data_IF_446163960393
#
_entry.id   IF_446163960393
#
_cell.length_a   1.000
_cell.length_b   1.000
_cell.length_c   1.000
_cell.angle_alpha   90.00
_cell.angle_beta   90.00
_cell.angle_gamma   90.00
#
_symmetry.space_group_name_H-M   'P 1'
#
loop_
_entity.id
_entity.type
_entity.pdbx_description
1 polymer ?
#
# COMPACT_ATOMS: atom_id res chain seq x y z
N UNK A 1 -36.49 -37.73 43.23
CA UNK A 1 -36.19 -38.86 45.01
C UNK A 1 -35.86 -40.19 44.21
N UNK A 2 -34.73 -40.12 44.90
CA UNK A 2 -34.43 -41.63 45.48
C UNK A 2 -34.22 -42.49 44.09
N UNK A 3 -33.22 -43.77 43.80
CA UNK A 3 -31.81 -43.56 44.23
C UNK A 3 -30.99 -45.13 44.36
N UNK A 4 -29.78 -45.56 43.70
CA UNK A 4 -29.08 -46.96 44.04
C UNK A 4 -29.46 -48.21 43.62
N UNK A 5 -28.44 -48.76 42.92
CA UNK A 5 -27.50 -49.40 43.38
C UNK A 5 -26.56 -50.25 41.97
N UNK A 6 -25.47 -50.24 41.72
CA UNK A 6 -24.41 -50.87 42.43
C UNK A 6 -24.01 -52.13 41.94
N UNK A 7 -23.09 -52.59 40.57
CA UNK A 7 -22.25 -53.43 40.75
C UNK A 7 -20.76 -52.90 39.82
N UNK A 8 -19.48 -53.40 40.92
CA UNK A 8 -17.78 -53.04 40.58
C UNK A 8 -17.07 -54.46 40.66
N UNK A 9 -16.09 -54.07 39.62
CA UNK A 9 -14.82 -54.66 39.84
C UNK A 9 -14.84 -55.92 38.93
N UNK A 10 -13.67 -56.69 38.28
CA UNK A 10 -12.13 -56.48 37.99
C UNK A 10 -11.31 -56.49 37.33
N UNK A 11 -10.34 -56.07 36.73
CA UNK A 11 -9.36 -56.60 36.53
C UNK A 11 -8.64 -58.18 36.12
N UNK A 12 -8.38 -58.40 34.81
CA UNK A 12 -6.98 -59.15 34.96
C UNK A 12 -6.40 -58.82 33.38
N UNK A 13 -5.23 -58.88 33.14
CA UNK A 13 -4.19 -58.91 32.31
C UNK A 13 -3.73 -60.26 31.78
N UNK A 14 -3.54 -60.40 30.65
CA UNK A 14 -2.71 -61.33 29.90
C UNK A 14 -1.66 -60.95 28.24
N UNK A 15 -0.18 -61.44 29.07
CA UNK A 15 1.03 -61.22 27.99
C UNK A 15 1.36 -62.14 27.29
N UNK A 16 1.44 -62.01 25.99
CA UNK A 16 2.38 -63.19 25.32
C UNK A 16 2.86 -62.48 23.92
N UNK A 17 3.90 -62.60 23.99
CA UNK A 17 4.85 -61.79 22.93
C UNK A 17 5.08 -62.88 21.55
N UNK A 18 5.34 -62.49 20.46
CA UNK A 18 6.00 -63.14 19.56
C UNK A 18 6.52 -62.49 18.70
N UNK A 19 7.72 -62.75 18.42
CA UNK A 19 9.16 -62.06 17.74
C UNK A 19 8.91 -62.19 16.17
N UNK A 20 9.34 -61.74 15.23
CA UNK A 20 9.53 -61.48 13.96
C UNK A 20 10.56 -60.16 13.63
N UNK A 21 11.77 -60.97 13.76
CA UNK A 21 12.82 -59.62 12.93
C UNK A 21 12.11 -59.59 11.35
N UNK A 22 12.61 -58.52 10.70
CA UNK A 22 13.72 -58.59 9.67
C UNK A 22 14.01 -57.06 9.15
N UNK A 23 14.94 -56.45 9.16
CA UNK A 23 15.73 -55.29 8.11
C UNK A 23 14.82 -54.06 8.03
N UNK A 24 15.37 -52.93 8.60
CA UNK A 24 15.24 -51.56 8.24
C UNK A 24 16.15 -51.30 6.81
N UNK A 25 15.80 -50.50 6.36
CA UNK A 25 16.74 -49.36 5.77
C UNK A 25 15.68 -48.05 5.77
N UNK A 26 16.35 -47.44 6.86
CA UNK A 26 16.12 -46.10 7.00
C UNK A 26 17.22 -45.24 6.23
N UNK A 27 16.77 -44.14 5.12
CA UNK A 27 17.48 -43.04 5.14
C UNK A 27 18.09 -42.30 5.71
N UNK A 28 19.79 -42.10 5.80
CA UNK A 28 20.13 -41.07 6.74
C UNK A 28 19.88 -39.74 6.74
N UNK A 29 19.16 -38.92 7.58
CA UNK A 29 19.30 -37.08 8.32
C UNK A 29 19.70 -37.60 9.21
N UNK A 30 20.22 -36.63 10.02
CA UNK A 30 20.80 -36.35 11.25
C UNK A 30 22.45 -36.90 12.17
N UNK A 31 23.41 -36.33 11.39
CA UNK A 31 24.56 -36.03 12.41
C UNK A 31 25.52 -35.07 11.66
N UNK A 32 25.59 -33.79 11.72
CA UNK A 32 26.88 -33.55 11.71
C UNK A 32 27.43 -32.70 13.24
N UNK A 33 28.40 -32.99 14.10
CA UNK A 33 28.90 -32.85 15.20
C UNK A 33 29.83 -30.97 15.18
N UNK A 34 30.14 -30.30 15.85
CA UNK A 34 30.76 -29.31 15.54
C UNK A 34 32.39 -29.88 15.22
N UNK A 35 32.86 -29.70 14.53
CA UNK A 35 34.45 -29.78 14.72
C UNK A 35 35.02 -28.22 14.07
N UNK A 36 35.52 -27.53 14.98
CA UNK A 36 36.47 -26.36 14.95
C UNK A 36 37.55 -26.53 14.32
N UNK A 37 38.22 -26.47 12.86
CA UNK A 37 39.56 -26.48 12.41
C UNK A 37 39.82 -25.14 11.39
N UNK A 38 40.59 -24.56 12.35
CA UNK A 38 41.58 -23.33 12.03
C UNK A 38 41.86 -23.72 10.93
N UNK A 39 41.71 -23.22 9.35
CA UNK A 39 42.70 -23.16 7.90
C UNK A 39 42.81 -21.88 7.91
N UNK A 40 44.35 -21.17 7.76
CA UNK A 40 44.69 -20.08 7.36
C UNK A 40 45.00 -20.09 5.75
N UNK A 41 43.92 -18.65 4.74
CA UNK A 41 44.03 -18.43 4.08
C UNK A 41 43.92 -17.33 3.95
N UNK A 42 45.47 -16.88 3.61
CA UNK A 42 45.85 -15.21 3.17
C UNK A 42 45.46 -14.85 2.10
N UNK A 43 44.78 -13.68 2.10
CA UNK A 43 44.40 -12.91 0.95
C UNK A 43 45.33 -12.69 0.21
N UNK A 44 45.01 -13.10 -1.27
CA UNK A 44 46.01 -12.75 -2.58
C UNK A 44 44.65 -11.71 -3.15
N UNK A 45 45.51 -10.19 -3.38
CA UNK A 45 44.79 -9.30 -3.89
C UNK A 45 45.95 -9.06 -5.35
N UNK A 46 45.02 -9.37 -6.37
CA UNK A 46 45.59 -9.43 -7.70
C UNK A 46 45.75 -7.67 -8.04
N UNK A 47 46.54 -7.34 -8.40
CA UNK A 47 47.13 -5.71 -8.76
C UNK A 47 46.76 -5.36 -10.38
N UNK A 48 46.03 -4.89 -10.62
CA UNK A 48 45.50 -4.57 -11.97
C UNK A 48 46.42 -4.06 -12.30
N UNK A 49 47.02 -4.53 -13.38
CA UNK A 49 48.01 -4.05 -14.71
C UNK A 49 47.27 -3.00 -14.95
N UNK A 50 48.15 -1.34 -15.44
CA UNK A 50 47.14 -0.05 -16.00
C UNK A 50 47.22 -0.28 -17.71
N UNK A 51 46.22 -0.67 -18.15
CA UNK A 51 45.89 -0.55 -19.66
C UNK A 51 46.22 1.23 -19.77
N UNK A 52 46.37 1.54 -21.15
CA UNK A 52 46.79 2.92 -21.63
C UNK A 52 44.94 3.46 -22.20
N UNK A 53 45.05 4.84 -21.40
CA UNK A 53 43.48 5.84 -21.74
C UNK A 53 43.88 6.29 -23.02
N UNK A 54 43.03 5.65 -24.05
CA UNK A 54 42.50 6.57 -25.01
C UNK A 54 41.32 7.01 -24.63
N UNK A 55 41.77 8.78 -25.06
CA UNK A 55 40.54 9.38 -24.66
C UNK A 55 39.19 9.61 -25.48
N UNK A 56 38.39 9.09 -24.97
CA UNK A 56 36.61 8.83 -25.31
C UNK A 56 36.19 9.98 -25.05
N UNK A 57 35.85 10.79 -26.34
CA UNK A 57 34.79 12.08 -26.51
C UNK A 57 33.82 10.77 -26.36
N UNK A 58 33.22 10.58 -25.50
CA UNK A 58 31.23 9.86 -25.32
C UNK A 58 30.49 11.12 -25.51
N UNK A 59 30.02 11.19 -26.37
CA UNK A 59 28.58 11.75 -26.61
C UNK A 59 27.49 10.49 -25.35
N UNK A 60 26.99 11.07 -24.80
CA UNK A 60 26.24 10.09 -23.65
C UNK A 60 25.05 9.15 -24.54
N UNK A 61 25.20 8.71 -25.12
CA UNK A 61 24.23 7.24 -25.63
C UNK A 61 23.36 6.91 -24.67
N UNK A 62 21.87 8.11 -24.90
CA UNK A 62 20.79 7.13 -24.27
C UNK A 62 20.71 5.97 -24.36
N UNK A 63 20.64 4.99 -23.74
CA UNK A 63 20.49 3.61 -23.47
C UNK A 63 18.61 3.89 -23.81
N UNK A 64 17.99 3.17 -25.12
CA UNK A 64 16.86 3.45 -25.20
C UNK A 64 16.05 2.67 -23.30
N UNK A 65 15.21 3.91 -23.27
CA UNK A 65 14.92 3.34 -22.13
C UNK A 65 13.62 1.71 -22.78
N UNK A 66 13.57 1.02 -21.85
CA UNK A 66 12.98 0.19 -21.82
C UNK A 66 11.41 0.57 -21.28
N UNK A 67 10.19 0.03 -22.45
CA UNK A 67 9.23 0.45 -22.15
C UNK A 67 8.45 0.63 -20.75
N UNK A 68 7.96 1.52 -20.26
CA UNK A 68 7.39 1.12 -18.76
C UNK A 68 5.97 0.33 -18.50
N UNK A 69 6.21 -0.95 -18.09
CA UNK A 69 5.20 -2.12 -18.00
C UNK A 69 4.91 -2.67 -17.16
N UNK A 70 4.21 -2.68 -16.95
CA UNK A 70 3.30 -3.51 -15.45
C UNK A 70 2.22 -4.95 -15.66
N UNK A 71 3.55 -6.04 -15.47
CA UNK A 71 3.34 -7.32 -16.13
C UNK A 71 1.61 -7.51 -15.32
N UNK A 72 0.92 -8.35 -15.62
CA UNK A 72 -0.57 -8.85 -14.92
C UNK A 72 -0.12 -10.10 -14.75
N UNK A 73 -0.40 -10.78 -13.13
CA UNK A 73 0.02 -11.25 -12.57
C UNK A 73 -0.91 -12.72 -11.92
N UNK A 74 -1.73 -12.79 -13.06
CA UNK A 74 -3.37 -13.34 -13.08
C UNK A 74 -4.08 -13.63 -11.46
N UNK A 75 -3.60 -12.75 -10.79
CA UNK A 75 -4.56 -12.32 -9.48
C UNK A 75 -5.49 -11.43 -9.28
N UNK A 76 -6.78 -11.23 -8.61
CA UNK A 76 -7.75 -10.68 -8.74
C UNK A 76 -7.67 -9.45 -8.23
N UNK A 77 -7.85 -8.57 -8.79
CA UNK A 77 -8.22 -6.93 -8.72
C UNK A 77 -9.53 -7.08 -7.44
N UNK A 78 -9.63 -5.05 -7.30
CA UNK A 78 -10.72 -4.83 -6.50
C UNK A 78 -11.62 -4.72 -7.26
N UNK A 79 -12.68 -5.18 -7.91
CA UNK A 79 -13.94 -5.10 -8.50
C UNK A 79 -15.49 -4.59 -7.46
N UNK A 80 -14.60 -4.45 -6.39
CA UNK A 80 -15.91 -4.48 -5.07
C UNK A 80 -17.41 -5.23 -5.12
N UNK A 81 -18.30 -4.87 -5.26
CA UNK A 81 -19.84 -5.27 -5.08
C UNK A 81 -20.61 -4.52 -6.02
N UNK A 82 -21.10 -4.81 -7.14
CA UNK A 82 -21.83 -4.30 -7.73
C UNK A 82 -21.55 -3.29 -8.08
N UNK A 83 -20.00 -2.81 -8.28
CA UNK A 83 -19.11 -2.07 -9.17
C UNK A 83 -19.13 -1.20 -8.12
N UNK A 84 -19.41 -1.49 -7.20
CA UNK A 84 -19.06 -0.66 -5.81
C UNK A 84 -17.98 -0.89 -5.18
N UNK A 85 -16.69 -0.26 -4.63
CA UNK A 85 -15.50 -0.25 -3.03
C UNK A 85 -16.11 0.23 -2.65
N UNK A 86 -16.89 -0.69 -1.16
CA UNK A 86 -16.60 0.29 0.25
C UNK A 86 -15.15 -0.24 0.99
N UNK A 87 -14.73 1.22 1.78
CA UNK A 87 -14.06 1.52 2.04
C UNK A 87 -14.31 2.18 3.25
N UNK A 88 -13.52 1.29 4.62
CA UNK A 88 -13.49 1.74 5.90
C UNK A 88 -12.63 2.26 6.46
N UNK A 89 -12.73 3.47 7.06
CA UNK A 89 -11.62 4.16 7.36
C UNK A 89 -11.59 4.38 9.06
N UNK A 90 -10.50 4.05 9.36
CA UNK A 90 -9.76 3.84 10.84
C UNK A 90 -9.44 4.81 11.04
N UNK A 91 -9.52 6.20 11.91
CA UNK A 91 -8.21 7.12 12.46
C UNK A 91 -8.07 6.49 14.15
N UNK A 92 -6.79 6.28 13.69
CA UNK A 92 -5.91 6.00 15.34
C UNK A 92 -5.03 7.32 15.64
N UNK A 93 -5.55 8.07 16.69
CA UNK A 93 -4.71 8.95 17.36
C UNK A 93 -5.55 10.42 17.31
N UNK A 94 -5.00 11.66 17.39
CA UNK A 94 -5.27 13.23 17.92
C UNK A 94 -6.11 13.86 16.68
N UNK A 95 -6.54 12.95 15.33
CA UNK A 95 -6.83 13.83 14.79
C UNK A 95 -7.92 14.80 14.51
N UNK A 96 -7.91 16.08 14.35
CA UNK A 96 -8.84 17.78 14.63
C UNK A 96 -9.75 17.53 13.53
N UNK A 97 -11.11 18.11 13.92
CA UNK A 97 -12.16 17.71 13.10
C UNK A 97 -11.83 18.41 11.72
N UNK A 98 -11.28 19.34 11.03
CA UNK A 98 -10.79 19.80 10.42
C UNK A 98 -9.99 19.12 9.21
N UNK A 99 -8.98 18.12 9.65
CA UNK A 99 -8.06 17.19 8.91
C UNK A 99 -8.74 16.37 8.94
N UNK A 100 -9.83 15.49 9.72
CA UNK A 100 -10.95 14.51 9.52
C UNK A 100 -12.28 15.12 8.21
N UNK A 101 -12.09 16.66 8.14
CA UNK A 101 -13.19 16.77 7.12
C UNK A 101 -12.40 16.96 5.94
N UNK A 102 -11.35 17.21 5.74
CA UNK A 102 -10.58 17.09 4.42
C UNK A 102 -10.41 16.17 3.84
N UNK A 103 -10.13 15.07 4.71
CA UNK A 103 -10.05 14.03 4.22
C UNK A 103 -11.61 12.62 3.57
N UNK A 104 -12.48 13.11 4.25
CA UNK A 104 -13.63 13.01 3.99
C UNK A 104 -14.42 13.63 2.65
N UNK A 105 -13.85 15.05 2.47
CA UNK A 105 -14.32 15.28 1.20
C UNK A 105 -13.29 14.67 0.38
N UNK A 106 -11.82 14.44 0.31
CA UNK A 106 -11.36 13.89 -0.71
C UNK A 106 -12.14 12.12 -1.00
N UNK A 107 -12.30 11.30 0.24
CA UNK A 107 -12.77 9.93 0.18
C UNK A 107 -14.14 10.01 -0.77
N UNK A 108 -15.26 11.02 -0.47
CA UNK A 108 -16.39 11.38 -0.86
C UNK A 108 -16.49 11.74 -2.58
N UNK A 109 -14.78 12.08 -2.85
CA UNK A 109 -14.72 12.65 -4.16
C UNK A 109 -14.56 11.77 -5.34
N UNK A 110 -14.34 10.41 -4.57
CA UNK A 110 -14.22 9.30 -5.20
C UNK A 110 -15.06 8.45 -5.63
N UNK A 111 -16.77 9.16 -5.49
CA UNK A 111 -18.48 8.63 -5.83
C UNK A 111 -18.46 9.13 -7.39
N UNK A 112 -19.73 8.13 -8.14
CA UNK A 112 -19.73 8.53 -8.98
C UNK A 112 -21.11 9.89 -8.64
N UNK A 113 -20.81 11.22 -9.39
CA UNK A 113 -22.07 11.89 -9.86
C UNK A 113 -21.58 13.22 -8.81
N UNK A 114 -20.34 13.06 -8.33
CA UNK A 114 -19.82 14.14 -7.55
C UNK A 114 -19.69 15.30 -8.56
N UNK A 115 -19.83 16.42 -8.94
CA UNK A 115 -19.41 17.70 -10.39
C UNK A 115 -19.31 18.99 -9.03
N UNK A 116 -17.86 18.90 -9.49
CA UNK A 116 -17.38 20.43 -9.06
C UNK A 116 -18.04 21.89 -9.54
N UNK A 117 -18.82 22.43 -9.33
CA UNK A 117 -19.28 23.52 -9.37
C UNK A 117 -18.29 24.57 -10.81
N UNK A 118 -16.92 24.27 -10.43
CA UNK A 118 -16.16 24.33 -11.48
C UNK A 118 -15.88 23.86 -12.81
N UNK A 119 -14.94 24.76 -13.90
CA UNK A 119 -16.07 24.27 -15.20
C UNK A 119 -15.68 22.91 -15.73
N UNK A 120 -16.49 22.00 -16.37
CA UNK A 120 -16.62 20.82 -16.95
C UNK A 120 -15.57 20.46 -17.63
N UNK A 121 -14.55 21.37 -17.63
CA UNK A 121 -12.80 21.00 -18.44
C UNK A 121 -11.52 20.31 -17.12
N UNK A 122 -11.87 20.92 -16.50
CA UNK A 122 -10.96 19.98 -15.50
C UNK A 122 -10.84 18.75 -14.86
N UNK A 123 -9.56 18.49 -14.57
CA UNK A 123 -9.99 17.28 -14.04
C UNK A 123 -10.25 17.11 -12.69
N UNK A 124 -10.84 15.98 -11.92
CA UNK A 124 -11.56 15.55 -10.87
C UNK A 124 -10.79 14.19 -10.54
N UNK A 125 -11.49 14.27 -8.94
CA UNK A 125 -10.91 13.08 -8.32
C UNK A 125 -11.52 12.36 -8.78
N UNK A 126 -13.00 11.55 -9.18
CA UNK A 126 -13.40 10.99 -9.76
C UNK A 126 -13.55 10.22 -10.81
N UNK A 127 -12.74 11.87 -11.79
CA UNK A 127 -12.41 11.32 -12.92
C UNK A 127 -10.77 10.20 -12.81
N UNK A 128 -9.98 11.11 -12.04
CA UNK A 128 -8.91 9.92 -11.77
C UNK A 128 -9.03 8.79 -11.46
N UNK A 129 -10.16 8.39 -10.65
CA UNK A 129 -10.28 7.59 -10.13
C UNK A 129 -10.42 6.72 -11.28
N UNK A 130 -11.31 7.05 -12.48
CA UNK A 130 -11.85 6.28 -13.55
C UNK A 130 -10.56 5.47 -14.48
N UNK A 131 -9.24 6.08 -14.24
CA UNK A 131 -8.14 5.42 -15.21
C UNK A 131 -7.94 4.12 -14.48
N UNK A 132 -7.92 3.91 -13.14
CA UNK A 132 -8.01 2.32 -12.31
C UNK A 132 -8.85 1.40 -13.77
N UNK A 133 -9.54 1.93 -14.37
CA UNK A 133 -11.06 1.09 -14.78
C UNK A 133 -10.09 0.91 -16.11
N UNK A 134 -9.35 1.16 -16.32
CA UNK A 134 -8.21 0.38 -18.16
C UNK A 134 -7.75 -1.19 -17.03
N UNK A 135 -7.86 -1.56 -16.16
CA UNK A 135 -7.07 -2.59 -15.02
C UNK A 135 -7.83 -3.73 -15.00
N UNK A 136 -7.75 -5.03 -15.67
CA UNK A 136 -8.87 -6.03 -15.87
C UNK A 136 -7.77 -7.43 -15.34
N UNK A 137 -8.93 -8.40 -14.79
CA UNK A 137 -8.63 -9.90 -14.16
C UNK A 137 -8.82 -10.33 -15.03
N UNK A 138 -8.31 -11.77 -14.88
CA UNK A 138 -8.74 -12.66 -15.95
C UNK A 138 -9.68 -12.96 -16.49
N UNK A 139 -10.76 -12.63 -15.75
CA UNK A 139 -12.28 -12.67 -16.08
C UNK A 139 -12.63 -11.50 -16.89
N UNK A 140 -12.08 -10.29 -17.09
CA UNK A 140 -12.33 -9.00 -17.91
C UNK A 140 -13.11 -8.17 -17.11
N UNK A 141 -13.31 -8.56 -15.71
CA UNK A 141 -13.82 -7.75 -14.85
C UNK A 141 -12.77 -6.41 -14.52
N UNK A 142 -13.07 -5.40 -13.95
CA UNK A 142 -12.43 -4.23 -13.84
C UNK A 142 -12.70 -3.85 -12.67
N UNK A 143 -11.58 -2.57 -11.91
CA UNK A 143 -11.81 -2.33 -10.92
C UNK A 143 -12.84 -1.80 -10.42
N UNK A 144 -13.85 -1.41 -9.29
CA UNK A 144 -15.26 -0.69 -8.99
C UNK A 144 -14.91 0.36 -9.54
N UNK A 145 -15.80 1.14 -10.16
CA UNK A 145 -16.24 2.48 -11.01
C UNK A 145 -15.96 3.32 -9.70
N UNK A 146 -16.73 3.30 -8.21
CA UNK A 146 -16.53 4.46 -7.38
C UNK A 146 -16.19 3.81 -6.26
N UNK A 147 -15.58 4.62 -4.84
CA UNK A 147 -15.25 4.32 -3.67
C UNK A 147 -16.76 4.89 -2.99
N UNK A 148 -16.60 4.28 -2.33
CA UNK A 148 -17.60 4.49 -0.91
C UNK A 148 -17.07 4.84 0.15
N UNK A 149 -17.45 5.78 0.94
CA UNK A 149 -16.93 5.97 2.44
C UNK A 149 -18.42 4.73 2.73
N UNK A 150 -17.99 3.72 3.74
CA UNK A 150 -18.68 3.40 3.98
C UNK A 150 -18.85 3.35 5.69
N UNK A 151 -18.27 3.58 6.62
CA UNK A 151 -17.83 3.49 7.53
C UNK A 151 -16.38 4.12 8.11
N UNK A 152 -16.57 4.42 9.21
CA UNK A 152 -15.51 5.39 10.27
C UNK A 152 -15.23 5.28 11.62
N UNK A 153 -14.29 4.78 11.94
CA UNK A 153 -14.13 4.37 13.39
C UNK A 153 -12.85 5.46 14.18
N UNK A 154 -12.99 5.84 15.28
CA UNK A 154 -11.80 6.34 15.86
C UNK A 154 -11.61 5.64 16.83
N UNK A 155 -10.08 5.63 17.27
CA UNK A 155 -9.06 4.82 18.06
C UNK A 155 -8.24 5.77 18.84
N UNK A 156 -8.44 6.30 19.89
CA UNK A 156 -7.27 6.99 21.06
C UNK A 156 -6.26 6.65 20.51
N UNK A 157 -5.26 7.44 20.37
CA UNK A 157 -3.54 7.23 20.29
C UNK A 157 -3.52 6.24 21.81
N UNK A 158 -2.44 4.92 21.74
CA UNK A 158 -2.28 4.28 22.82
C UNK A 158 -0.71 3.86 22.89
N UNK A 159 0.06 4.97 21.76
CA UNK A 159 1.49 4.72 21.78
C UNK A 159 1.99 4.32 20.38
N UNK A 160 2.87 3.61 20.48
CA UNK A 160 3.74 3.09 19.28
C UNK A 160 3.26 1.96 18.63
N UNK A 161 3.12 1.80 17.17
CA UNK A 161 2.46 0.82 16.29
C UNK A 161 3.73 -0.27 15.97
N UNK A 162 3.51 -1.17 15.88
CA UNK A 162 4.17 -2.30 14.66
C UNK A 162 3.12 -2.37 13.75
N UNK A 163 3.71 -3.08 12.49
CA UNK A 163 3.36 -3.71 11.35
C UNK A 163 1.80 -4.60 11.74
N UNK A 164 1.97 -5.20 12.78
CA UNK A 164 0.95 -6.58 13.54
C UNK A 164 0.04 -5.70 14.01
N UNK A 165 0.20 -4.76 14.79
CA UNK A 165 -0.61 -3.83 15.68
C UNK A 165 -2.00 -3.09 14.52
N UNK A 166 -1.11 -3.20 13.63
CA UNK A 166 -2.23 -2.35 12.18
C UNK A 166 -3.26 -3.28 11.82
N UNK A 167 -2.16 -4.83 11.48
CA UNK A 167 -3.57 -5.51 11.07
C UNK A 167 -4.04 -6.06 12.31
N UNK A 168 -3.97 -6.00 13.65
CA UNK A 168 -5.15 -6.30 14.71
C UNK A 168 -5.89 -5.21 14.82
N UNK A 169 -5.90 -3.98 14.67
CA UNK A 169 -6.80 -2.70 14.69
C UNK A 169 -7.72 -3.10 13.06
N UNK A 170 -7.14 -3.47 12.00
CA UNK A 170 -8.42 -3.90 10.97
C UNK A 170 -9.20 -5.49 11.32
N UNK A 171 -8.52 -6.54 12.02
CA UNK A 171 -9.41 -7.47 12.49
C UNK A 171 -10.66 -6.72 13.35
N UNK A 172 -10.34 -6.29 14.44
CA UNK A 172 -10.92 -5.64 15.28
C UNK A 172 -12.37 -4.52 14.84
N UNK A 173 -11.78 -3.71 13.82
CA UNK A 173 -13.17 -3.07 13.21
C UNK A 173 -14.01 -3.90 12.07
N UNK A 174 -13.82 -5.09 11.69
CA UNK A 174 -14.37 -6.38 11.00
C UNK A 174 -15.56 -6.41 12.07
N UNK A 175 -15.59 -6.38 13.20
CA UNK A 175 -16.75 -6.50 14.19
C UNK A 175 -17.93 -5.80 13.92
N UNK A 176 -17.27 -4.20 13.66
CA UNK A 176 -18.63 -3.38 12.81
C UNK A 176 -18.88 -2.95 12.02
N UNK A 177 -17.94 -3.19 10.67
CA UNK A 177 -18.09 -3.17 9.01
C UNK A 177 -18.32 -4.17 8.85
N UNK A 178 -18.06 -5.71 9.15
CA UNK A 178 -17.98 -6.82 8.48
C UNK A 178 -16.99 -7.61 7.98
N UNK A 179 -16.67 -8.50 7.19
CA UNK A 179 -15.39 -9.11 6.57
C UNK A 179 -15.97 -9.74 5.46
N UNK A 180 -15.36 -8.86 4.48
CA UNK A 180 -14.86 -9.08 2.51
C UNK A 180 -13.83 -8.68 2.43
N UNK A 181 -13.72 -9.71 0.90
CA UNK A 181 -12.26 -9.74 0.19
C UNK A 181 -12.71 -8.51 -0.72
N UNK A 182 -13.62 -8.16 -0.79
CA UNK A 182 -14.36 -7.31 -1.73
C UNK A 182 -14.60 -5.88 -1.06
N UNK A 183 -13.98 -5.35 -0.19
CA UNK A 183 -13.98 -4.76 1.04
C UNK A 183 -12.63 -3.81 1.53
N UNK A 184 -12.26 -2.69 1.36
CA UNK A 184 -10.97 -2.07 1.67
C UNK A 184 -10.99 -1.58 3.16
N UNK A 185 -9.91 -1.65 3.94
CA UNK A 185 -10.08 -0.81 5.49
C UNK A 185 -8.69 0.11 5.40
N UNK A 186 -8.54 1.29 5.37
CA UNK A 186 -7.59 2.33 5.53
C UNK A 186 -7.31 2.69 6.89
N UNK A 187 -6.30 2.00 7.68
CA UNK A 187 -5.60 2.96 8.97
C UNK A 187 -5.31 4.34 8.79
N UNK A 188 -5.40 5.18 9.50
CA UNK A 188 -4.59 6.48 9.32
C UNK A 188 -3.95 6.67 10.75
N UNK A 189 -3.05 7.07 11.08
CA UNK A 189 -2.56 7.44 11.98
C UNK A 189 -1.97 8.98 12.09
N UNK A 190 -2.67 9.32 13.34
CA UNK A 190 -1.99 11.40 13.22
C UNK A 190 -0.56 11.19 13.98
N UNK A 191 -0.14 12.52 13.80
CA UNK A 191 1.53 13.14 14.43
C UNK A 191 1.73 12.64 15.56
N UNK A 192 0.65 12.20 16.47
CA UNK A 192 1.11 11.77 17.60
C UNK A 192 1.17 10.40 17.93
N UNK A 193 1.12 9.37 16.74
CA UNK A 193 1.33 8.18 16.44
C UNK A 193 2.92 7.66 16.34
N UNK A 194 3.49 7.01 16.69
CA UNK A 194 4.75 6.51 16.09
C UNK A 194 4.28 4.76 15.78
N UNK A 195 5.04 4.54 13.81
CA UNK A 195 4.45 3.76 13.50
C UNK A 195 5.93 2.69 13.26
N UNK A 196 6.11 1.68 13.38
CA UNK A 196 7.36 1.33 12.64
C UNK A 196 8.15 1.31 11.10
N UNK A 197 8.98 1.86 11.16
CA UNK A 197 9.27 1.97 9.50
C UNK A 197 8.45 3.24 9.18
N UNK A 198 7.82 3.97 9.76
CA UNK A 198 7.40 5.33 9.59
C UNK A 198 8.59 5.87 9.09
N UNK A 199 8.44 6.51 8.11
CA UNK A 199 9.47 7.63 7.45
C UNK A 199 10.84 7.26 7.49
N UNK A 200 11.04 6.05 7.44
CA UNK A 200 12.38 5.17 6.65
C UNK A 200 11.83 4.69 5.20
N UNK A 201 12.02 5.66 4.02
CA UNK A 201 11.27 5.82 3.00
C UNK A 201 10.06 5.07 2.49
N UNK A 202 8.73 5.32 3.99
CA UNK A 202 8.02 4.97 3.89
C UNK A 202 6.98 5.57 4.40
N UNK A 203 5.90 5.82 3.82
CA UNK A 203 5.15 6.98 4.18
C UNK A 203 3.41 6.49 4.84
N UNK A 204 3.56 5.19 4.08
CA UNK A 204 2.54 4.10 4.45
C UNK A 204 2.56 2.30 3.38
N UNK A 205 1.83 1.88 3.92
CA UNK A 205 1.77 0.32 3.25
C UNK A 205 0.29 -0.21 2.84
N UNK A 206 0.39 -1.23 2.56
CA UNK A 206 -0.63 -1.95 1.96
C UNK A 206 -0.32 -3.33 2.26
N UNK A 207 -1.29 -3.91 2.74
CA UNK A 207 -1.20 -6.09 3.12
C UNK A 207 -2.71 -6.41 2.46
N UNK A 208 -2.63 -7.31 3.38
CA UNK A 208 -3.39 -8.17 3.19
C UNK A 208 -3.33 -9.37 4.46
N UNK A 209 -4.48 -9.61 5.16
CA UNK A 209 -4.66 -10.82 6.42
C UNK A 209 -4.82 -11.82 5.67
N UNK A 210 -4.12 -13.29 6.18
CA UNK A 210 -4.48 -14.30 5.41
C UNK A 210 -5.70 -15.02 6.27
N UNK A 211 -6.22 -16.00 5.43
CA UNK A 211 -7.49 -16.34 6.37
C UNK A 211 -7.32 -16.72 7.38
N UNK A 212 -8.39 -16.36 8.10
CA UNK A 212 -8.65 -17.33 9.83
C UNK A 212 -9.97 -17.10 10.22
N UNK A 213 -10.33 -18.10 11.58
CA UNK A 213 -12.02 -17.68 11.40
C UNK A 213 -11.46 -16.50 12.29
N UNK A 214 -10.83 -15.28 12.87
CA UNK A 214 -11.62 -14.48 13.47
C UNK A 214 -11.82 -13.67 11.54
N UNK A 215 -11.81 -13.76 10.32
CA UNK A 215 -12.14 -13.08 8.90
C UNK A 215 -13.09 -14.09 8.83
N UNK A 216 -13.77 -15.11 9.00
CA UNK A 216 -14.54 -15.72 8.24
C UNK A 216 -13.79 -16.07 6.82
N UNK A 217 -12.50 -16.53 7.40
CA UNK A 217 -11.99 -17.11 6.30
C UNK A 217 -11.69 -16.28 4.72
N UNK A 218 -11.57 -15.20 4.96
CA UNK A 218 -11.66 -13.80 4.03
C UNK A 218 -10.13 -14.00 4.27
N UNK A 219 -9.48 -13.11 3.33
CA UNK A 219 -7.97 -12.40 2.49
C UNK A 219 -8.96 -10.61 2.88
N UNK A 220 -8.26 -9.93 3.76
CA UNK A 220 -8.96 -8.68 3.68
C UNK A 220 -7.46 -8.09 3.20
N UNK A 221 -7.64 -6.90 2.16
CA UNK A 221 -6.86 -5.94 1.45
C UNK A 221 -7.24 -4.84 2.60
N UNK A 222 -6.16 -4.58 3.23
CA UNK A 222 -6.16 -3.04 4.16
C UNK A 222 -4.21 -1.95 3.96
N UNK A 223 -4.74 -0.81 4.02
CA UNK A 223 -3.82 -0.21 4.07
C UNK A 223 -3.69 0.74 5.29
N UNK A 224 -2.24 1.18 5.62
CA UNK A 224 -2.40 2.35 6.19
C UNK A 224 -1.04 3.15 5.97
N UNK A 225 -1.52 4.47 6.09
CA UNK A 225 -1.20 5.75 6.11
C UNK A 225 -0.51 6.60 7.44
N UNK A 226 0.58 7.30 7.57
CA UNK A 226 1.00 8.19 8.62
C UNK A 226 1.10 9.27 8.61
N UNK A 227 0.81 10.07 9.48
CA UNK A 227 0.53 11.74 9.05
C UNK A 227 2.40 12.49 9.10
N UNK A 228 2.78 12.77 8.68
CA UNK A 228 4.08 13.02 8.25
C UNK A 228 4.48 14.45 8.36
N UNK A 229 3.62 15.13 9.56
CA UNK A 229 3.83 16.61 9.88
C UNK A 229 5.05 17.04 10.93
N UNK A 230 5.15 15.51 11.77
CA UNK A 230 6.18 16.12 12.85
C UNK A 230 7.47 14.80 12.60
N UNK A 231 7.19 14.16 11.76
CA UNK A 231 8.29 12.95 11.81
C UNK A 231 8.89 13.44 10.59
N UNK A 232 8.32 13.09 9.39
CA UNK A 232 9.63 13.76 8.07
C UNK A 232 8.45 14.11 6.77
N UNK A 233 7.64 15.79 6.87
CA UNK A 233 7.22 15.94 6.27
C UNK A 233 7.86 16.49 4.76
N UNK A 234 9.12 16.69 4.89
CA UNK A 234 10.68 16.59 3.63
C UNK A 234 10.10 15.48 2.83
N UNK A 235 9.71 14.47 3.19
CA UNK A 235 9.74 12.92 3.04
C UNK A 235 8.23 12.69 1.84
N UNK A 236 7.02 13.19 2.92
CA UNK A 236 5.98 12.22 2.72
C UNK A 236 4.75 13.56 2.58
N UNK A 237 4.91 14.41 2.53
CA UNK A 237 4.21 15.89 2.16
C UNK A 237 4.74 16.58 0.94
N UNK A 238 5.69 16.10 0.16
CA UNK A 238 6.44 16.77 -0.91
C UNK A 238 4.78 16.42 -1.87
N UNK A 239 4.71 17.64 -2.64
CA UNK A 239 5.58 19.06 -2.73
C UNK A 239 5.34 19.97 -2.16
N UNK A 240 4.82 19.59 -0.85
CA UNK A 240 4.17 20.96 0.21
C UNK A 240 5.33 21.55 1.11
N UNK A 241 6.03 20.24 1.30
CA UNK A 241 7.67 20.64 2.35
C UNK A 241 8.70 20.10 1.20
N UNK A 242 9.48 21.29 2.02
CA UNK A 242 11.56 21.17 1.32
C UNK A 242 11.47 19.82 1.32
N UNK A 243 12.12 19.54 0.14
CA UNK A 243 12.62 17.90 0.08
C UNK A 243 13.27 17.75 -1.02
N UNK A 244 14.34 17.07 -1.56
CA UNK A 244 15.16 16.72 -2.65
C UNK A 244 15.53 17.81 -2.96
N UNK A 245 15.82 18.00 -3.91
CA UNK A 245 16.04 19.71 -4.99
C UNK A 245 14.94 20.52 -4.29
N UNK A 246 13.97 20.36 -4.02
CA UNK A 246 12.88 21.62 -3.98
C UNK A 246 13.21 22.47 -1.99
N UNK A 247 13.73 23.17 -2.49
CA UNK A 247 14.09 23.89 -1.21
C UNK A 247 13.07 24.61 -0.18
N UNK A 248 11.58 24.90 -1.03
CA UNK A 248 10.65 25.77 -0.56
C UNK A 248 9.52 24.58 -0.70
N UNK A 249 8.70 24.39 -0.01
CA UNK A 249 7.36 23.50 -0.28
C UNK A 249 6.37 24.35 -1.17
N UNK A 250 5.95 23.51 -1.73
CA UNK A 250 4.53 24.44 -2.74
C UNK A 250 3.11 24.86 -1.64
N UNK A 251 2.31 25.66 -1.65
CA UNK A 251 1.53 26.03 -0.60
C UNK A 251 0.38 24.88 -0.91
N UNK A 252 -0.09 24.30 0.18
CA UNK A 252 -0.63 23.37 0.15
C UNK A 252 -2.56 23.38 0.42
N UNK A 253 -2.64 22.68 -0.31
CA UNK A 253 -4.50 23.23 -0.68
C UNK A 253 -5.48 23.33 0.49
N UNK A 254 -5.04 22.82 1.43
CA UNK A 254 -6.29 22.32 2.45
C UNK A 254 -5.46 23.36 3.34
N UNK A 255 -4.06 23.81 3.56
CA UNK A 255 -3.97 24.37 4.59
C UNK A 255 -2.91 24.11 5.42
N UNK A 256 -3.18 22.31 5.10
CA UNK A 256 -2.38 20.99 6.45
C UNK A 256 -1.35 20.38 5.10
N UNK A 257 -0.01 20.91 5.15
CA UNK A 257 0.79 20.43 4.07
C UNK A 257 1.00 18.75 4.49
N UNK A 258 0.61 18.45 6.16
CA UNK A 258 0.70 16.37 6.52
C UNK A 258 -0.12 16.10 5.87
N UNK A 259 -1.71 16.83 6.04
CA UNK A 259 -3.10 16.13 5.20
C UNK A 259 -2.80 16.10 3.86
N UNK A 260 -1.97 17.47 3.05
CA UNK A 260 -2.32 17.26 1.64
C UNK A 260 -1.41 15.99 1.30
N UNK A 261 0.26 15.68 2.26
CA UNK A 261 0.81 14.79 1.99
C UNK A 261 0.15 13.19 2.32
N UNK A 262 -0.68 13.33 3.33
CA UNK A 262 -0.99 12.11 3.46
C UNK A 262 -2.59 11.69 2.26
N UNK A 263 -3.06 12.68 1.50
CA UNK A 263 -3.98 12.62 0.38
C UNK A 263 -2.89 12.01 -0.71
N UNK A 264 -1.52 12.27 -0.96
CA UNK A 264 -0.65 11.68 -1.92
C UNK A 264 -0.87 10.41 -1.52
N UNK A 265 -0.60 10.50 -0.76
CA UNK A 265 0.07 8.82 -0.22
C UNK A 265 -1.10 7.57 -0.29
N UNK A 266 -2.43 8.32 0.52
CA UNK A 266 -3.33 7.34 0.43
C UNK A 266 -3.99 6.82 -1.15
N UNK A 267 -4.05 8.21 -1.91
CA UNK A 267 -4.02 8.16 -3.61
C UNK A 267 -3.11 6.76 -3.96
N UNK A 268 -1.94 7.03 -3.60
CA UNK A 268 -1.24 6.27 -4.63
C UNK A 268 -1.53 4.99 -3.73
N UNK A 269 -1.64 4.44 -2.08
CA UNK A 269 -1.85 3.20 -2.22
C UNK A 269 -3.20 3.00 -2.39
N UNK A 270 -4.13 3.54 -2.38
CA UNK A 270 -5.64 3.28 -3.41
C UNK A 270 -5.34 2.67 -4.67
N UNK A 271 -4.74 3.19 -5.90
CA UNK A 271 -4.65 2.70 -6.82
C UNK A 271 -4.01 1.55 -6.74
N UNK A 272 -2.81 1.42 -5.91
CA UNK A 272 -2.09 -0.07 -6.04
C UNK A 272 -3.21 -1.02 -5.36
N UNK A 273 -3.48 -0.63 -4.21
CA UNK A 273 -4.18 -2.05 -3.47
C UNK A 273 -4.88 -2.41 -4.42
N UNK A 274 -6.28 -1.00 -5.28
CA UNK A 274 -7.33 -2.23 -6.08
C UNK A 274 -6.47 -2.92 -7.33
N UNK A 275 -5.61 -2.87 -7.86
CA UNK A 275 -4.87 -3.15 -8.64
C UNK A 275 -3.93 -4.37 -8.38
N UNK A 276 -3.52 -4.32 -7.08
CA UNK A 276 -2.54 -5.43 -6.72
C UNK A 276 -2.87 -5.90 -4.98
N UNK A 277 -3.96 -6.36 -5.31
CA UNK A 277 -4.41 -6.04 -3.95
C UNK A 277 -3.79 -7.38 -2.67
N UNK A 278 -3.11 -8.61 -3.76
CA UNK A 278 -2.35 -9.62 -2.94
C UNK A 278 -1.37 -10.12 -3.24
N UNK A 279 -0.64 -8.73 -4.06
CA UNK A 279 0.54 -9.26 -4.53
C UNK A 279 0.78 -10.02 -5.68
N UNK A 280 -0.36 -10.52 -6.71
CA UNK A 280 -0.85 -11.25 -7.77
C UNK A 280 -1.34 -10.41 -8.86
N UNK A 281 -1.55 -9.08 -9.24
CA UNK A 281 -1.89 -7.85 -9.77
C UNK A 281 -1.25 -7.69 -10.67
N UNK A 282 -1.35 -6.86 -10.99
CA UNK A 282 -0.27 -5.89 -12.00
C UNK A 282 0.97 -5.08 -10.93
N UNK A 283 1.81 -5.51 -11.47
CA UNK A 283 3.26 -5.03 -10.68
C UNK A 283 4.48 -5.26 -11.89
N UNK A 284 5.64 -4.49 -11.73
CA UNK A 284 7.14 -4.97 -12.33
C UNK A 284 7.53 -5.62 -10.83
N UNK A 285 8.66 -6.32 -12.14
CA UNK A 285 9.59 -6.85 -11.31
C UNK A 285 10.50 -6.52 -9.82
N UNK A 286 10.69 -5.33 -9.74
CA UNK A 286 10.83 -4.86 -8.52
C UNK A 286 10.24 -4.41 -7.50
N UNK A 287 8.97 -4.60 -7.61
CA UNK A 287 7.61 -4.43 -6.80
C UNK A 287 6.97 -3.45 -6.61
N UNK A 288 7.36 -2.31 -7.80
CA UNK A 288 6.51 -0.25 -8.28
C UNK A 288 5.02 -1.40 -8.79
N UNK A 289 3.99 -0.96 -8.44
CA UNK A 289 2.96 -0.75 -8.79
C UNK A 289 1.84 0.10 -9.81
N UNK A 290 0.94 0.20 -9.82
CA UNK A 290 0.10 1.09 -11.14
C UNK A 290 0.44 2.35 -10.66
N UNK A 291 0.43 2.98 -9.25
CA UNK A 291 0.92 4.56 -8.91
C UNK A 291 1.99 4.70 -8.16
N UNK A 292 3.04 3.53 -7.76
CA UNK A 292 4.22 3.80 -7.30
C UNK A 292 5.15 3.55 -8.40
N UNK A 293 4.80 3.58 -9.22
CA UNK A 293 5.41 3.77 -10.77
C UNK A 293 6.25 4.87 -11.26
N UNK A 294 5.11 5.49 -11.21
CA UNK A 294 4.32 6.92 -11.47
C UNK A 294 4.80 8.36 -10.31
N UNK A 295 6.01 7.48 -9.39
CA UNK A 295 6.25 8.13 -8.10
C UNK A 295 6.55 9.74 -8.87
N UNK A 296 5.66 10.81 -8.29
CA UNK A 296 6.22 12.39 -7.90
C UNK A 296 6.16 12.86 -9.57
N UNK A 297 5.18 11.86 -10.28
CA UNK A 297 4.66 12.29 -11.31
C UNK A 297 3.01 13.06 -11.14
N UNK A 298 3.14 14.42 -11.42
CA UNK A 298 1.45 15.55 -10.85
C UNK A 298 1.29 15.91 -12.20
N UNK A 299 1.69 16.18 -12.97
CA UNK A 299 1.52 17.10 -14.18
C UNK A 299 2.77 17.03 -15.35
N UNK A 300 1.84 17.52 -16.09
CA UNK A 300 2.95 17.26 -18.01
C UNK A 300 4.12 18.25 -17.52
N UNK A 301 5.57 17.25 -17.80
CA UNK A 301 6.60 17.63 -17.76
C UNK A 301 7.38 17.32 -16.01
N UNK A 302 6.97 16.53 -16.00
CA UNK A 302 7.43 16.55 -14.33
C UNK A 302 9.03 15.31 -14.61
N UNK A 303 9.55 15.92 -13.61
CA UNK A 303 11.40 15.34 -13.68
C UNK A 303 11.65 15.30 -12.57
N UNK A 304 12.66 14.26 -11.53
CA UNK A 304 13.02 14.27 -10.33
C UNK A 304 13.51 15.64 -9.70
N UNK A 305 12.93 16.04 -8.57
CA UNK A 305 12.75 17.65 -7.87
C UNK A 305 11.54 18.68 -8.25
N UNK A 306 11.09 18.33 -9.53
CA UNK A 306 9.75 18.44 -9.90
C UNK A 306 8.13 18.16 -10.27
N UNK A 307 7.13 18.62 -9.57
CA UNK A 307 6.09 17.57 -9.98
C UNK A 307 4.98 17.73 -11.46
N UNK A 308 5.95 18.47 -12.18
CA UNK A 308 5.08 19.05 -13.39
C UNK A 308 4.59 20.30 -13.53
N UNK A 309 3.66 20.33 -14.52
CA UNK A 309 2.29 21.78 -14.46
C UNK A 309 1.63 20.74 -13.74
N UNK A 310 1.27 22.33 -12.62
CA UNK A 310 -0.16 22.22 -11.53
C UNK A 310 -0.96 23.01 -12.04
N UNK A 311 -2.02 23.37 -11.43
CA UNK A 311 -2.68 24.22 -11.27
C UNK A 311 -2.64 25.13 -9.98
N UNK A 312 -2.79 26.09 -10.46
CA UNK A 312 -2.95 27.33 -8.94
C UNK A 312 -3.99 28.10 -9.00
N UNK A 313 -4.21 28.13 -7.35
CA UNK A 313 -5.18 28.63 -6.50
C UNK A 313 -4.77 30.28 -6.94
N UNK A 314 -5.81 31.02 -7.39
CA UNK A 314 -5.29 32.22 -7.74
C UNK A 314 -5.51 33.17 -6.61
N UNK A 315 -6.45 32.91 -5.61
CA UNK A 315 -6.38 33.72 -4.22
C UNK A 315 -5.78 33.11 -3.21
N UNK A 316 -5.27 32.03 -3.08
CA UNK A 316 -4.37 31.40 -1.99
C UNK A 316 -2.79 30.99 -2.41
N UNK A 317 -2.73 30.96 -4.07
CA UNK A 317 -1.18 30.61 -4.04
C UNK A 317 -1.59 29.10 -4.03
N UNK A 318 -2.25 28.27 -3.63
CA UNK A 318 -1.98 26.75 -3.52
C UNK A 318 -1.85 25.97 -4.80
N UNK A 319 -0.97 25.01 -4.61
CA UNK A 319 -0.71 24.18 -6.20
C UNK A 319 -1.64 22.99 -6.14
N UNK A 320 -2.61 22.42 -7.54
CA UNK A 320 -3.11 21.01 -6.98
C UNK A 320 -3.25 20.66 -8.67
N UNK A 321 -3.79 19.64 -8.42
CA UNK A 321 -4.31 18.85 -9.99
C UNK A 321 -5.37 18.48 -10.02
N UNK A 322 -6.12 18.51 -9.24
CA UNK A 322 -7.32 18.03 -9.24
C UNK A 322 -8.09 18.83 -8.58
N UNK A 323 -9.99 18.73 -8.92
CA UNK A 323 -11.23 19.17 -7.93
C UNK A 323 -11.64 17.84 -7.27
N UNK A 324 -12.11 17.90 -5.74
CA UNK A 324 -13.12 17.03 -5.62
C UNK A 324 -14.75 17.73 -5.25
N UNK A 325 -15.02 16.90 -4.38
CA UNK A 325 -16.71 17.14 -3.45
C UNK A 325 -16.36 19.01 -3.11
N UNK A 326 -17.33 19.75 -3.36
CA UNK A 326 -17.33 21.11 -2.67
C UNK A 326 -16.13 21.88 -3.16
N UNK A 327 -16.05 21.72 -4.50
CA UNK A 327 -14.45 22.05 -4.82
C UNK A 327 -12.94 22.21 -4.01
N UNK A 328 -13.60 21.16 -3.44
CA UNK A 328 -11.93 20.74 -2.41
C UNK A 328 -10.98 20.52 -3.65
N UNK A 329 -9.57 21.20 -2.87
CA UNK A 329 -8.41 20.78 -3.76
C UNK A 329 -7.55 19.76 -3.73
N UNK A 330 -6.95 18.80 -4.49
CA UNK A 330 -6.35 17.80 -4.03
C UNK A 330 -5.02 17.58 -5.61
N UNK A 331 -3.68 17.05 -4.87
CA UNK A 331 -2.47 16.70 -5.89
C UNK A 331 -2.69 15.49 -5.98
N UNK A 332 -2.84 14.57 -6.69
CA UNK A 332 -3.17 12.68 -6.87
C UNK A 332 -1.73 12.97 -7.60
N UNK A 333 -1.47 11.91 -7.62
CA UNK A 333 0.05 10.79 -8.56
C UNK A 333 -0.94 10.70 -9.47
N UNK A 334 -0.36 10.79 -10.82
CA UNK A 334 -0.93 9.83 -12.20
C UNK A 334 -0.34 8.64 -12.05
N UNK A 335 -0.79 7.88 -12.51
CA UNK A 335 -1.37 5.80 -12.78
C UNK A 335 -0.86 5.95 -13.79
N UNK A 336 -0.23 4.80 -13.98
CA UNK A 336 0.27 3.89 -14.92
C UNK A 336 -1.10 3.50 -15.87
N UNK A 337 -1.26 3.61 -17.12
CA UNK A 337 -2.30 3.07 -18.18
C UNK A 337 -1.64 2.00 -18.94
N UNK A 338 -2.34 0.82 -18.66
CA UNK A 338 -1.97 -0.47 -19.47
C UNK A 338 -2.34 0.08 -21.39
N UNK A 339 -3.18 1.00 -21.53
CA UNK A 339 -3.88 1.30 -22.68
C UNK A 339 -2.49 1.95 -23.57
N UNK A 340 -1.60 3.40 -22.91
CA UNK A 340 -0.83 3.67 -23.44
C UNK A 340 0.09 3.65 -22.73
N UNK A 341 1.05 2.51 -22.01
CA UNK A 341 2.17 2.30 -21.74
C UNK A 341 2.84 3.35 -20.81
N UNK A 342 1.92 4.32 -20.31
CA UNK A 342 2.82 5.98 -20.03
C UNK A 342 1.85 5.83 -18.43
N UNK A 343 2.68 7.00 -17.40
CA UNK A 343 1.56 7.40 -16.46
C UNK A 343 1.11 8.41 -17.40
N UNK A 344 -0.74 8.74 -17.00
CA UNK A 344 -1.35 9.63 -16.84
C UNK A 344 -2.04 10.17 -15.43
N UNK A 345 -2.21 11.04 -15.31
CA UNK A 345 -3.41 11.97 -14.56
C UNK A 345 -4.45 12.83 -14.90
N UNK A 346 -5.16 12.20 -16.03
CA UNK A 346 -5.84 13.00 -16.64
C UNK A 346 -5.57 14.47 -17.52
N UNK A 347 -5.74 14.55 -18.81
CA UNK A 347 -5.25 15.49 -19.91
C UNK A 347 -6.95 15.52 -20.90
#
# INVERSE_FOLDING_TARGET
>A
MKLFNSYRSDTVVLLMILIVKSQLRLSHADKIESSYTTHPTGLLSPTPVPTPMVPMNAELDQVPDSPLVLDYHMGPLMTGLDDVLKLYVIYYGSFSTKQKSTLQLFFNSLRQGVKPTQVSSFPTVFKWWQLTREYRDLYGDGVARQVVLAGERNIPSAGNLTQLDIQQIVKDSTVEFGKSARVMYLVLTDDDVTVERFCMNVCGTHFYTYPSDETDSQMLPYAWVGNPTKQCPSLCSWPYAPGGLQKIGLISPNGDAGIDGMIITIATLLANVVTNPFGSGYYQPDGLEAASVCQGIYGTGAFPGSPGKLLVDNSSGASFNVFGEKNAKFLLPWIWQPSTLKCAGQE
#
